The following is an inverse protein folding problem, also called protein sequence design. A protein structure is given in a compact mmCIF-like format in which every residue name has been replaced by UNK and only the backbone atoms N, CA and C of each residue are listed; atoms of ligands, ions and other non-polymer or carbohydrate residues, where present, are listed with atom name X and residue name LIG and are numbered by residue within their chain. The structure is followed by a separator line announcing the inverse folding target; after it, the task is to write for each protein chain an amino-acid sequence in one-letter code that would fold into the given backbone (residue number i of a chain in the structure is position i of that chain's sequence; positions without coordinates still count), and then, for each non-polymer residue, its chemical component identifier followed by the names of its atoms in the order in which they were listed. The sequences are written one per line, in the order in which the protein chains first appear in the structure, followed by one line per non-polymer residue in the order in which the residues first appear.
data_IF_134264253617
#
_entry.id   IF_134264253617
#
_cell.length_a   1.000
_cell.length_b   1.000
_cell.length_c   1.000
_cell.angle_alpha   90.00
_cell.angle_beta   90.00
_cell.angle_gamma   90.00
#
_symmetry.space_group_name_H-M   'P 1'
#
loop_
_entity.id
_entity.type
_entity.pdbx_description
1 polymer ?
#
# COMPACT_ATOMS: atom_id res chain seq x y z
N UNK A 1 1.00 -35.43 -23.82
CA UNK A 1 1.52 -34.16 -23.99
C UNK A 1 0.02 -33.37 -24.49
N UNK A 2 -0.94 -33.81 -24.28
CA UNK A 2 -2.22 -32.86 -24.57
C UNK A 2 -3.02 -32.21 -23.77
N UNK A 3 -2.56 -32.30 -22.40
CA UNK A 3 -2.99 -32.19 -20.93
C UNK A 3 -2.35 -30.80 -20.63
N UNK A 4 -0.86 -30.66 -21.28
CA UNK A 4 0.02 -29.46 -21.16
C UNK A 4 -0.28 -28.21 -22.26
N UNK A 5 -0.78 -29.06 -23.36
CA UNK A 5 -1.01 -28.21 -24.69
C UNK A 5 -2.60 -27.17 -24.19
N UNK A 6 -3.15 -28.05 -23.47
CA UNK A 6 -4.40 -27.36 -22.78
C UNK A 6 -4.15 -26.14 -21.76
N UNK A 7 -2.75 -26.28 -21.68
CA UNK A 7 -2.90 -25.31 -20.48
C UNK A 7 -1.87 -23.95 -21.42
N UNK A 8 -1.62 -24.11 -22.68
CA UNK A 8 -1.14 -23.00 -23.07
C UNK A 8 -1.76 -21.61 -23.50
N UNK A 9 -1.35 -20.74 -23.81
CA UNK A 9 -2.11 -19.47 -22.85
C UNK A 9 -3.46 -18.94 -24.09
N UNK A 10 -2.75 -19.56 -26.00
CA UNK A 10 -4.03 -19.13 -26.69
C UNK A 10 -4.83 -19.86 -26.87
N UNK A 11 -5.30 -21.34 -26.15
CA UNK A 11 -6.43 -22.28 -26.02
C UNK A 11 -7.10 -22.04 -24.88
N UNK A 12 -6.58 -20.99 -23.47
CA UNK A 12 -7.46 -20.58 -22.56
C UNK A 12 -8.04 -19.34 -22.87
N UNK A 13 -7.21 -18.87 -23.39
CA UNK A 13 -7.81 -16.78 -23.84
C UNK A 13 -8.78 -16.96 -25.25
N UNK A 14 -8.71 -17.91 -26.16
CA UNK A 14 -9.51 -18.22 -26.90
C UNK A 14 -11.17 -18.66 -26.26
N UNK A 15 -10.88 -19.87 -25.12
CA UNK A 15 -12.11 -20.03 -24.55
C UNK A 15 -12.72 -18.95 -24.00
N UNK A 16 -11.83 -17.98 -23.25
CA UNK A 16 -12.75 -17.24 -22.54
C UNK A 16 -12.94 -15.80 -23.52
N UNK A 17 -12.52 -15.58 -24.99
CA UNK A 17 -13.00 -14.74 -25.61
C UNK A 17 -14.40 -15.33 -26.11
N UNK A 18 -14.55 -16.60 -26.52
CA UNK A 18 -15.62 -17.41 -26.95
C UNK A 18 -16.93 -17.47 -25.55
N UNK A 19 -16.49 -16.98 -24.53
CA UNK A 19 -17.58 -17.21 -23.60
C UNK A 19 -17.38 -19.22 -23.30
N UNK A 20 -16.67 -19.59 -23.38
CA UNK A 20 -16.65 -21.22 -23.13
C UNK A 20 -16.37 -21.49 -22.13
N UNK A 21 -15.47 -20.58 -21.60
CA UNK A 21 -15.37 -20.74 -19.89
C UNK A 21 -14.87 -19.01 -19.51
N UNK A 22 -15.89 -19.11 -18.23
CA UNK A 22 -15.77 -17.34 -17.39
C UNK A 22 -15.30 -17.62 -16.40
N UNK A 23 -14.98 -16.01 -15.88
CA UNK A 23 -13.64 -15.37 -15.16
C UNK A 23 -14.34 -16.28 -13.29
N UNK A 24 -16.10 -16.30 -13.51
CA UNK A 24 -16.60 -16.95 -12.23
C UNK A 24 -15.91 -18.04 -12.09
N UNK A 25 -16.16 -19.09 -13.00
CA UNK A 25 -15.95 -20.70 -12.92
C UNK A 25 -14.44 -21.01 -13.04
N UNK A 26 -13.42 -19.67 -13.26
CA UNK A 26 -11.97 -20.00 -12.94
C UNK A 26 -11.66 -19.85 -11.69
N UNK A 27 -12.53 -18.61 -11.01
CA UNK A 27 -12.55 -17.94 -9.47
C UNK A 27 -12.20 -19.29 -8.93
N UNK A 28 -13.48 -19.54 -8.96
CA UNK A 28 -14.50 -21.00 -7.95
C UNK A 28 -13.59 -21.97 -8.08
N UNK A 29 -12.31 -22.39 -9.16
CA UNK A 29 -11.44 -22.90 -9.01
C UNK A 29 -10.32 -22.90 -8.49
N UNK A 30 -10.10 -21.85 -7.93
CA UNK A 30 -8.87 -20.98 -7.50
C UNK A 30 -8.37 -20.60 -8.35
N UNK A 31 -7.92 -20.34 -9.69
CA UNK A 31 -7.16 -19.48 -10.70
C UNK A 31 -7.45 -17.72 -9.97
N UNK A 32 -6.46 -17.20 -9.10
CA UNK A 32 -6.67 -15.86 -8.66
C UNK A 32 -6.32 -15.00 -9.96
N UNK A 33 -5.91 -15.51 -11.21
CA UNK A 33 -5.25 -14.18 -11.85
C UNK A 33 -6.47 -14.26 -13.03
N UNK A 34 -8.15 -15.30 -13.30
CA UNK A 34 -8.66 -15.06 -14.10
C UNK A 34 -8.83 -14.02 -14.85
N UNK A 35 -9.16 -12.81 -13.74
CA UNK A 35 -8.81 -11.52 -14.10
C UNK A 35 -8.67 -11.08 -15.20
N UNK A 36 -7.38 -11.56 -15.16
CA UNK A 36 -6.17 -10.88 -15.61
C UNK A 36 -5.65 -11.54 -17.18
N UNK A 37 -6.29 -12.84 -17.10
CA UNK A 37 -6.44 -13.87 -18.56
C UNK A 37 -7.31 -13.02 -19.15
N UNK A 38 -8.90 -12.80 -18.81
CA UNK A 38 -9.93 -11.80 -19.47
C UNK A 38 -9.38 -11.15 -19.84
N UNK A 39 -8.74 -9.64 -19.87
CA UNK A 39 -7.93 -8.71 -20.05
C UNK A 39 -7.49 -9.24 -21.43
N UNK A 40 -6.21 -10.61 -21.19
CA UNK A 40 -5.59 -10.95 -22.21
C UNK A 40 -6.30 -11.48 -23.35
N UNK A 41 -7.53 -12.20 -23.08
CA UNK A 41 -8.16 -12.69 -23.67
C UNK A 41 -8.92 -11.13 -25.01
N UNK A 42 -9.02 -10.23 -24.13
CA UNK A 42 -10.00 -9.09 -24.74
C UNK A 42 -8.67 -8.39 -26.14
N UNK A 43 -7.40 -8.76 -25.39
CA UNK A 43 -6.63 -7.99 -26.44
C UNK A 43 -6.55 -8.70 -27.25
N UNK A 44 -6.02 -10.33 -27.48
CA UNK A 44 -5.91 -11.26 -28.41
C UNK A 44 -6.54 -11.97 -29.34
N UNK A 45 -7.53 -11.94 -28.87
CA UNK A 45 -9.77 -11.86 -29.61
C UNK A 45 -10.38 -11.26 -29.89
N UNK A 46 -10.33 -10.23 -29.02
CA UNK A 46 -11.25 -9.15 -28.76
C UNK A 46 -11.13 -8.48 -30.29
N UNK A 47 -11.99 -7.48 -30.15
CA UNK A 47 -12.04 -6.32 -31.76
C UNK A 47 -11.06 -5.30 -31.63
N UNK A 48 -10.31 -5.33 -32.89
CA UNK A 48 -9.42 -4.55 -33.17
C UNK A 48 -8.80 -4.18 -34.86
N UNK A 49 -8.67 -2.60 -35.17
CA UNK A 49 -8.13 -2.11 -36.23
C UNK A 49 -7.18 -3.01 -36.55
N UNK A 50 -6.27 -4.09 -35.80
CA UNK A 50 -4.48 -4.23 -36.48
C UNK A 50 -4.79 -5.46 -36.52
N UNK A 51 -6.24 -6.20 -37.41
CA UNK A 51 -6.42 -7.68 -37.62
C UNK A 51 -5.21 -8.81 -37.72
N UNK A 52 -4.38 -7.80 -38.83
CA UNK A 52 -3.68 -8.61 -39.71
C UNK A 52 -2.35 -9.02 -38.34
N UNK A 53 -1.83 -7.81 -37.36
CA UNK A 53 -0.81 -8.31 -36.77
C UNK A 53 -1.59 -9.14 -35.23
N UNK A 54 -2.56 -8.98 -34.82
CA UNK A 54 -3.07 -9.35 -34.17
C UNK A 54 -3.15 -11.22 -34.36
N UNK A 55 -3.68 -11.40 -35.45
CA UNK A 55 -2.94 -12.62 -35.82
C UNK A 55 -2.25 -12.76 -36.16
N UNK A 56 -0.78 -12.21 -36.20
CA UNK A 56 0.81 -12.60 -36.02
C UNK A 56 0.89 -13.00 -34.95
N UNK A 57 0.66 -11.90 -34.06
CA UNK A 57 1.15 -12.02 -32.30
C UNK A 57 0.26 -13.60 -32.03
N UNK A 58 -0.49 -13.73 -32.08
CA UNK A 58 -1.70 -15.36 -31.69
C UNK A 58 -0.49 -16.39 -32.21
N UNK A 59 -0.07 -16.29 -33.32
CA UNK A 59 0.45 -17.07 -34.06
C UNK A 59 1.96 -17.10 -33.82
N UNK A 60 2.68 -16.09 -33.26
CA UNK A 60 3.88 -16.01 -32.94
C UNK A 60 3.66 -16.94 -31.27
N UNK A 61 2.73 -16.35 -30.35
CA UNK A 61 2.63 -16.70 -29.50
C UNK A 61 1.96 -17.99 -28.95
N UNK A 62 1.83 -19.14 -29.87
CA UNK A 62 1.71 -20.92 -29.83
C UNK A 62 3.18 -20.82 -29.30
N UNK A 63 3.02 -21.80 -28.15
CA UNK A 63 3.68 -22.68 -26.81
C UNK A 63 3.61 -21.86 -25.74
N UNK A 64 3.68 -20.35 -25.61
CA UNK A 64 3.60 -19.56 -24.45
C UNK A 64 2.60 -19.64 -23.70
N UNK A 65 2.90 -19.62 -22.33
CA UNK A 65 2.24 -19.63 -21.12
C UNK A 65 1.12 -18.25 -20.94
N UNK A 66 0.35 -18.41 -19.91
CA UNK A 66 -0.27 -17.23 -19.79
C UNK A 66 0.82 -16.21 -19.16
N UNK A 67 1.29 -16.56 -18.55
CA UNK A 67 2.26 -15.51 -17.21
C UNK A 67 3.31 -15.15 -18.59
N UNK A 68 3.88 -15.95 -19.47
CA UNK A 68 4.89 -15.22 -20.39
C UNK A 68 4.05 -14.31 -21.43
N UNK A 69 2.62 -14.27 -21.66
CA UNK A 69 2.08 -13.50 -22.24
C UNK A 69 1.41 -12.09 -21.52
N UNK A 70 1.61 -12.42 -19.60
CA UNK A 70 1.67 -11.58 -19.04
C UNK A 70 2.66 -10.34 -19.09
N UNK A 71 3.80 -11.21 -19.09
CA UNK A 71 4.88 -10.35 -19.21
C UNK A 71 4.95 -9.92 -21.09
N UNK A 72 4.90 -10.11 -21.94
CA UNK A 72 4.62 -9.52 -23.17
C UNK A 72 3.88 -8.22 -23.08
N UNK A 73 2.90 -8.33 -22.42
CA UNK A 73 1.41 -7.50 -22.77
C UNK A 73 2.51 -6.27 -21.53
N UNK A 74 3.06 -6.90 -20.11
CA UNK A 74 3.96 -5.74 -19.14
C UNK A 74 5.04 -4.76 -19.93
N UNK A 75 5.89 -5.13 -21.03
CA UNK A 75 6.90 -4.86 -21.51
C UNK A 75 5.88 -3.75 -22.57
N UNK A 76 5.06 -4.57 -23.38
CA UNK A 76 4.29 -3.58 -25.17
C UNK A 76 3.83 -2.37 -24.05
N UNK A 77 3.39 -2.24 -22.51
CA UNK A 77 2.65 -0.94 -22.28
C UNK A 77 3.74 0.39 -21.85
N UNK A 78 5.15 -0.34 -21.58
CA UNK A 78 6.20 0.29 -21.95
C UNK A 78 7.19 1.16 -22.60
N UNK A 79 6.40 0.38 -23.79
CA UNK A 79 6.72 1.17 -25.14
C UNK A 79 6.38 2.75 -25.06
N UNK A 80 7.31 3.54 -25.23
CA UNK A 80 7.33 5.17 -25.32
C UNK A 80 6.47 5.65 -26.53
N UNK A 81 5.53 6.64 -26.68
CA UNK A 81 5.04 6.90 -28.04
C UNK A 81 6.24 8.11 -28.91
N UNK A 82 6.45 7.72 -30.15
CA UNK A 82 7.42 8.15 -30.72
C UNK A 82 8.72 7.56 -31.38
N UNK A 83 8.53 5.44 -30.59
CA UNK A 83 8.84 4.79 -30.70
C UNK A 83 9.16 4.28 -32.41
N UNK A 84 10.22 3.69 -32.57
CA UNK A 84 10.14 3.07 -34.04
C UNK A 84 9.13 2.35 -34.49
N UNK A 85 8.59 1.31 -33.60
CA UNK A 85 7.86 0.72 -33.89
C UNK A 85 6.39 0.64 -32.94
N UNK A 86 5.23 0.39 -33.36
CA UNK A 86 3.98 0.32 -32.38
C UNK A 86 4.20 -0.93 -31.66
N UNK A 87 3.02 0.01 -30.84
CA UNK A 87 2.52 -1.58 -29.40
C UNK A 87 2.07 -2.93 -30.09
N UNK A 88 1.86 -2.75 -31.34
CA UNK A 88 0.79 -3.82 -31.68
C UNK A 88 2.50 -4.29 -32.69
N UNK A 89 3.44 -4.04 -33.48
CA UNK A 89 4.09 -4.77 -33.95
C UNK A 89 5.23 -5.40 -32.83
N UNK A 90 5.52 -4.14 -31.68
CA UNK A 90 6.04 -4.61 -30.71
C UNK A 90 5.69 -6.01 -29.96
N UNK A 91 4.59 -6.45 -30.24
CA UNK A 91 3.72 -7.19 -29.32
C UNK A 91 4.01 -8.79 -30.29
N UNK A 92 4.08 -8.23 -31.45
CA UNK A 92 4.21 -9.70 -32.40
C UNK A 92 5.88 -10.09 -32.07
N UNK A 93 6.57 -9.16 -32.41
CA UNK A 93 7.98 -9.66 -31.99
C UNK A 93 8.45 -10.10 -30.68
N UNK A 94 8.07 -9.83 -29.35
CA UNK A 94 8.34 -10.32 -28.11
C UNK A 94 7.22 -11.48 -27.69
N UNK A 95 6.01 -11.65 -28.75
CA UNK A 95 5.62 -13.17 -28.74
C UNK A 95 6.56 -14.38 -28.84
N UNK A 96 7.16 -13.34 -30.24
CA UNK A 96 8.45 -14.60 -30.73
C UNK A 96 8.97 -15.55 -30.02
N UNK A 97 9.22 -14.57 -28.55
CA UNK A 97 10.77 -15.19 -27.83
C UNK A 97 10.22 -16.32 -27.01
N UNK A 98 11.61 -16.82 -26.90
CA UNK A 98 11.53 -18.44 -26.52
C UNK A 98 12.37 -18.57 -25.56
N UNK A 99 12.20 -19.51 -24.46
CA UNK A 99 12.44 -19.70 -23.00
C UNK A 99 11.83 -19.96 -21.87
N UNK A 100 11.95 -19.76 -20.94
CA UNK A 100 11.53 -19.29 -19.51
C UNK A 100 10.67 -18.16 -19.18
N UNK A 101 9.72 -18.29 -18.62
CA UNK A 101 9.05 -16.90 -18.13
C UNK A 101 9.92 -15.93 -17.87
N UNK A 102 10.99 -16.20 -16.78
CA UNK A 102 12.50 -14.71 -16.81
C UNK A 102 12.81 -14.52 -18.10
N UNK A 103 13.34 -15.70 -18.68
CA UNK A 103 14.52 -15.09 -19.81
C UNK A 103 13.50 -14.40 -20.58
N UNK A 104 12.45 -14.20 -21.74
CA UNK A 104 10.93 -13.41 -21.94
C UNK A 104 11.08 -12.45 -21.17
N UNK A 105 11.06 -12.41 -20.20
CA UNK A 105 10.91 -10.96 -19.13
C UNK A 105 11.98 -10.12 -19.06
N UNK A 106 13.00 -10.69 -19.57
CA UNK A 106 14.55 -10.27 -19.67
C UNK A 106 14.96 -9.59 -20.99
N UNK A 107 14.65 -10.37 -22.10
CA UNK A 107 14.74 -9.86 -23.15
C UNK A 107 13.82 -9.08 -23.42
N UNK A 108 12.65 -8.92 -23.48
CA UNK A 108 11.23 -7.95 -23.71
C UNK A 108 11.80 -6.74 -22.88
N UNK A 109 12.07 -6.81 -21.55
CA UNK A 109 12.66 -5.59 -21.28
C UNK A 109 13.95 -4.93 -21.64
N UNK A 110 14.73 -5.79 -22.82
CA UNK A 110 15.87 -4.99 -23.27
C UNK A 110 14.79 -4.47 -24.69
N UNK A 111 14.14 -5.33 -25.53
CA UNK A 111 13.94 -4.77 -26.66
C UNK A 111 13.10 -3.38 -26.92
N UNK A 112 12.31 -3.19 -25.29
CA UNK A 112 11.75 -2.45 -24.82
C UNK A 112 12.22 -1.16 -24.81
N UNK A 113 13.87 -1.15 -23.88
CA UNK A 113 14.25 -0.37 -23.33
C UNK A 113 15.44 0.22 -25.00
N UNK A 114 15.90 -0.43 -25.85
CA UNK A 114 16.32 -0.44 -27.18
C UNK A 114 15.57 0.53 -27.91
N UNK A 115 14.09 0.79 -28.17
CA UNK A 115 13.19 1.49 -28.85
C UNK A 115 12.90 2.54 -28.08
N UNK A 116 12.95 2.77 -26.67
CA UNK A 116 12.43 3.37 -26.31
C UNK A 116 14.36 4.81 -26.16
N UNK A 117 15.80 4.10 -26.21
CA UNK A 117 16.13 4.64 -26.19
C UNK A 117 16.32 6.10 -27.50
N UNK A 118 15.95 5.37 -28.52
CA UNK A 118 15.64 6.18 -29.99
C UNK A 118 14.58 7.40 -29.56
N UNK A 119 13.91 7.29 -28.90
CA UNK A 119 12.53 8.55 -28.69
C UNK A 119 13.46 9.72 -27.98
N UNK A 120 12.55 10.51 -28.99
CA UNK A 120 12.90 11.98 -28.49
C UNK A 120 12.96 12.19 -26.98
N UNK A 121 13.35 13.43 -26.17
CA UNK A 121 13.39 13.31 -24.62
C UNK A 121 12.87 12.33 -23.88
N UNK A 122 13.19 11.34 -24.33
CA UNK A 122 13.57 9.57 -23.50
C UNK A 122 13.88 9.86 -21.90
N UNK A 123 15.07 10.24 -22.07
CA UNK A 123 15.32 11.09 -20.58
C UNK A 123 14.62 11.84 -19.68
N UNK A 124 13.96 13.10 -20.72
CA UNK A 124 13.07 13.94 -19.33
C UNK A 124 11.63 13.04 -19.29
N UNK A 125 11.19 11.93 -20.17
CA UNK A 125 10.38 11.22 -19.94
C UNK A 125 10.33 10.08 -18.23
N UNK A 126 11.70 9.53 -18.63
CA UNK A 126 11.78 9.04 -17.64
C UNK A 126 12.27 9.48 -16.39
N UNK A 127 12.78 10.65 -16.35
CA UNK A 127 12.55 11.80 -15.25
C UNK A 127 11.39 11.86 -14.85
N UNK A 128 10.42 12.07 -15.50
CA UNK A 128 9.18 12.43 -14.73
C UNK A 128 8.74 11.28 -14.19
N UNK A 129 9.16 9.72 -14.35
CA UNK A 129 8.61 8.70 -14.20
C UNK A 129 8.88 8.10 -12.30
N UNK A 130 10.00 9.29 -11.77
CA UNK A 130 10.49 8.67 -10.50
C UNK A 130 9.20 8.57 -9.63
N UNK A 131 9.28 7.81 -9.00
CA UNK A 131 8.56 7.74 -7.78
C UNK A 131 9.17 7.48 -6.15
N UNK A 132 8.06 7.35 -5.06
CA UNK A 132 8.81 6.50 -4.16
C UNK A 132 7.23 5.94 -3.68
N UNK A 133 7.12 4.61 -3.47
CA UNK A 133 5.77 4.11 -3.20
C UNK A 133 6.03 2.78 -1.91
N UNK A 134 4.75 2.82 -1.16
CA UNK A 134 5.24 1.75 0.00
C UNK A 134 5.09 2.45 1.12
N UNK A 135 5.37 1.62 1.84
CA UNK A 135 5.48 2.54 3.68
C UNK A 135 4.18 2.35 4.55
N UNK A 136 2.83 2.36 3.98
CA UNK A 136 1.89 2.10 4.49
C UNK A 136 1.53 0.61 5.36
N UNK A 137 1.53 -0.23 4.74
CA UNK A 137 1.68 -1.52 5.16
C UNK A 137 2.50 -2.26 5.98
N UNK A 138 2.50 -2.33 7.41
CA UNK A 138 3.42 -3.48 8.25
C UNK A 138 3.15 -4.67 7.47
N UNK A 139 4.38 -5.50 7.74
CA UNK A 139 4.37 -6.95 7.57
C UNK A 139 3.79 -7.92 9.00
N UNK A 140 3.79 -8.80 9.29
CA UNK A 140 3.65 -10.21 10.64
C UNK A 140 4.80 -10.04 11.08
N UNK A 141 6.25 -9.08 11.11
CA UNK A 141 6.94 -8.87 11.82
C UNK A 141 7.00 -7.44 12.04
N UNK A 142 6.29 -6.56 11.84
CA UNK A 142 6.49 -5.23 12.11
C UNK A 142 7.07 -4.04 11.21
N UNK A 143 7.62 -4.82 9.87
CA UNK A 143 8.34 -4.48 9.08
C UNK A 143 7.48 -3.86 8.13
N UNK A 144 8.28 -2.47 7.38
CA UNK A 144 7.73 -1.45 6.34
C UNK A 144 8.82 -1.37 4.97
N UNK A 145 8.30 -1.98 3.90
CA UNK A 145 8.92 -1.71 2.91
C UNK A 145 8.59 -0.43 1.82
N UNK A 146 9.25 -0.19 1.64
CA UNK A 146 9.05 1.67 0.11
C UNK A 146 9.98 0.30 -0.63
N UNK A 147 10.30 1.29 -2.44
CA UNK A 147 10.49 1.20 -3.37
C UNK A 147 10.68 2.96 -3.95
N UNK A 148 12.16 2.97 -4.20
CA UNK A 148 12.20 4.23 -5.27
C UNK A 148 12.73 3.83 -6.42
N UNK A 149 11.76 4.78 -7.27
CA UNK A 149 12.65 4.63 -8.74
C UNK A 149 12.89 5.85 -9.29
N UNK A 150 14.00 5.37 -10.17
CA UNK A 150 14.69 6.87 -11.13
C UNK A 150 15.36 6.56 -11.82
N UNK A 151 15.94 7.73 -12.61
CA UNK A 151 17.12 7.35 -13.43
C UNK A 151 17.88 6.34 -13.07
N UNK A 152 18.48 5.55 -13.88
CA UNK A 152 19.16 4.35 -13.66
C UNK A 152 20.50 5.45 -13.34
N UNK A 153 21.32 6.27 -13.88
CA UNK A 153 22.78 7.02 -12.97
C UNK A 153 22.39 7.30 -11.73
N UNK A 154 21.04 8.09 -11.77
CA UNK A 154 20.81 8.31 -10.11
C UNK A 154 20.69 7.52 -9.26
N UNK A 155 19.81 6.57 -9.57
CA UNK A 155 19.54 4.89 -8.30
C UNK A 155 21.36 4.65 -8.04
N UNK A 156 21.69 4.77 -9.35
CA UNK A 156 23.32 3.49 -9.22
C UNK A 156 24.17 4.46 -8.38
N UNK A 157 24.22 5.60 -8.44
CA UNK A 157 24.86 6.61 -7.98
C UNK A 157 24.60 6.49 -5.83
N UNK A 158 23.55 6.53 -6.11
CA UNK A 158 23.44 6.19 -4.57
C UNK A 158 23.62 4.52 -4.44
N UNK A 159 23.29 3.77 -4.76
CA UNK A 159 23.22 2.41 -4.66
C UNK A 159 25.02 1.94 -4.60
N UNK A 160 25.39 2.87 -5.22
CA UNK A 160 27.22 2.69 -4.81
C UNK A 160 27.60 3.15 -3.92
N UNK A 161 27.36 4.23 -3.36
CA UNK A 161 27.60 4.56 -1.82
C UNK A 161 26.97 3.31 -1.02
N UNK A 162 25.74 3.05 -0.97
CA UNK A 162 24.93 2.22 0.22
C UNK A 162 25.92 0.69 0.13
N UNK A 163 26.27 0.07 -1.20
CA UNK A 163 27.21 -1.22 -1.56
C UNK A 163 28.58 -0.82 -1.07
N UNK A 164 29.14 0.37 -0.85
CA UNK A 164 30.58 0.55 0.07
C UNK A 164 30.23 0.80 1.16
N UNK A 165 29.29 1.02 1.65
CA UNK A 165 28.93 1.21 3.35
C UNK A 165 28.78 -0.35 3.35
N UNK A 166 27.52 -1.05 2.95
CA UNK A 166 27.54 -2.70 3.18
C UNK A 166 28.76 -3.35 3.45
N UNK A 167 29.47 -2.90 2.37
CA UNK A 167 31.10 -3.53 2.41
C UNK A 167 31.52 -3.45 3.81
N UNK A 168 31.85 -2.61 4.19
CA UNK A 168 32.61 -1.68 5.00
C UNK A 168 31.90 -2.57 6.64
N UNK A 169 30.93 -2.42 6.69
CA UNK A 169 30.00 -3.03 7.70
C UNK A 169 30.30 -4.63 8.12
N UNK A 170 30.02 -5.80 6.88
CA UNK A 170 30.28 -6.72 6.70
C UNK A 170 31.66 -7.11 7.18
N UNK A 171 32.58 -5.98 6.71
CA UNK A 171 34.21 -6.47 7.21
C UNK A 171 34.32 -6.28 8.29
N UNK A 172 33.35 -5.14 9.25
CA UNK A 172 33.64 -5.39 11.11
C UNK A 172 32.90 -6.02 11.62
N UNK A 173 31.39 -6.90 10.77
CA UNK A 173 30.53 -7.80 11.67
C UNK A 173 30.41 -8.85 10.50
N UNK A 174 30.91 -9.78 10.61
CA UNK A 174 30.69 -11.12 9.47
C UNK A 174 29.43 -11.43 9.67
N UNK A 175 28.67 -11.41 10.85
CA UNK A 175 27.74 -12.00 11.08
C UNK A 175 26.23 -11.64 10.34
N UNK A 176 26.57 -10.10 9.99
CA UNK A 176 25.94 -9.04 9.22
C UNK A 176 25.45 -9.77 8.17
N UNK A 177 23.89 -10.20 7.23
CA UNK A 177 23.68 -10.48 6.20
C UNK A 177 24.13 -9.22 4.78
N UNK A 178 24.04 -9.46 3.64
CA UNK A 178 24.28 -8.77 2.71
C UNK A 178 23.28 -7.42 2.62
N UNK A 179 21.62 -8.36 2.77
CA UNK A 179 20.98 -7.55 2.88
C UNK A 179 20.64 -6.08 4.27
N UNK A 180 20.77 -6.78 5.43
CA UNK A 180 21.16 -6.07 6.17
C UNK A 180 22.04 -5.08 6.54
N UNK A 181 23.70 -5.55 6.06
CA UNK A 181 24.15 -4.48 6.37
C UNK A 181 23.81 -3.37 4.68
N UNK A 182 22.91 -3.71 3.98
CA UNK A 182 22.36 -2.51 3.12
C UNK A 182 21.59 -1.85 3.44
N UNK A 183 20.63 -2.08 4.00
CA UNK A 183 19.55 -1.39 4.94
C UNK A 183 20.15 -0.32 5.99
N UNK A 184 21.33 -0.69 6.74
CA UNK A 184 22.00 0.10 7.74
C UNK A 184 22.72 0.87 7.15
N UNK A 185 23.56 0.80 5.82
CA UNK A 185 24.31 1.80 4.88
C UNK A 185 23.14 2.68 4.35
N UNK A 186 22.23 2.00 4.04
CA UNK A 186 21.11 2.81 3.87
C UNK A 186 20.69 4.18 4.57
N UNK A 187 20.17 3.61 5.65
CA UNK A 187 20.02 4.64 6.85
C UNK A 187 21.08 5.92 7.00
N UNK A 188 22.57 5.46 7.07
CA UNK A 188 23.37 6.73 6.94
C UNK A 188 23.31 8.15 6.00
N UNK A 189 22.76 7.18 5.01
CA UNK A 189 22.65 8.50 3.79
C UNK A 189 21.60 9.16 4.16
N UNK A 190 20.78 9.14 5.31
CA UNK A 190 19.68 10.16 5.17
C UNK A 190 19.95 11.07 6.38
N UNK A 191 21.49 11.13 6.50
CA UNK A 191 21.58 12.97 6.99
C UNK A 191 21.28 13.40 8.25
N UNK A 192 19.73 13.12 8.66
CA UNK A 192 19.29 13.34 9.32
C UNK A 192 18.56 12.34 10.89
N UNK A 193 18.23 12.71 12.01
CA UNK A 193 17.84 12.01 13.13
C UNK A 193 16.39 12.03 12.84
N UNK A 194 15.47 11.40 13.19
CA UNK A 194 13.61 10.94 12.89
C UNK A 194 13.00 12.40 12.94
N UNK A 195 12.53 13.24 11.65
CA UNK A 195 11.62 14.08 11.91
C UNK A 195 11.11 14.31 13.28
N UNK A 196 11.01 15.47 14.03
CA UNK A 196 10.88 15.43 15.53
C UNK A 196 8.87 15.24 14.83
N UNK A 197 8.18 13.82 14.40
CA UNK A 197 6.79 14.13 14.61
C UNK A 197 6.45 13.94 15.64
N UNK A 198 5.44 14.36 16.66
CA UNK A 198 5.09 14.06 18.13
C UNK A 198 3.95 12.53 18.16
N UNK A 199 5.19 11.37 18.11
CA UNK A 199 4.62 10.03 18.21
C UNK A 199 3.91 9.58 19.64
N UNK A 200 2.75 9.32 19.79
CA UNK A 200 1.72 8.76 20.64
C UNK A 200 2.26 7.58 21.30
N UNK A 201 2.59 6.96 22.03
CA UNK A 201 2.83 5.54 22.49
C UNK A 201 0.79 5.33 23.27
N UNK A 202 0.27 4.41 22.74
CA UNK A 202 -0.81 4.24 23.38
C UNK A 202 -0.66 3.17 24.55
N UNK A 203 -0.37 3.53 25.87
CA UNK A 203 -0.21 2.63 26.81
C UNK A 203 -1.67 2.66 28.35
N UNK A 204 -1.94 1.32 28.50
CA UNK A 204 -2.65 1.06 29.19
C UNK A 204 -2.86 1.12 30.70
N UNK A 205 -3.06 1.56 31.62
CA UNK A 205 -3.27 2.01 32.97
C UNK A 205 -2.35 0.63 33.56
N UNK A 206 -2.99 -0.81 33.49
CA UNK A 206 -2.35 -1.59 33.66
C UNK A 206 -0.91 -2.01 33.34
N UNK A 207 -0.95 -2.15 32.44
CA UNK A 207 0.58 -2.01 31.19
C UNK A 207 1.77 -1.60 31.39
N UNK A 208 1.39 0.00 31.89
CA UNK A 208 1.86 0.90 32.42
C UNK A 208 2.88 0.56 33.64
N UNK A 209 2.06 0.47 34.93
CA UNK A 209 2.98 -0.06 35.86
C UNK A 209 3.62 -1.20 35.54
N UNK A 210 3.11 -2.27 34.81
CA UNK A 210 4.47 -3.22 34.28
C UNK A 210 5.85 -2.86 33.55
N UNK A 211 5.52 -1.75 32.42
CA UNK A 211 6.70 -1.16 31.98
C UNK A 211 7.30 -0.04 32.98
N UNK A 212 6.81 0.40 33.97
CA UNK A 212 7.69 1.38 35.09
C UNK A 212 8.35 0.74 36.12
N UNK A 213 8.15 -1.02 35.94
CA UNK A 213 8.89 -2.06 37.02
C UNK A 213 9.82 -2.94 36.40
N UNK A 214 9.87 -2.03 34.61
CA UNK A 214 10.45 -3.51 33.93
C UNK A 214 10.10 -5.07 33.89
N UNK A 215 8.71 -5.05 34.04
CA UNK A 215 7.94 -6.48 34.02
C UNK A 215 7.23 -6.17 32.70
N UNK A 216 7.32 -5.60 31.85
CA UNK A 216 6.06 -5.09 30.50
C UNK A 216 7.59 -5.48 29.16
N UNK A 217 8.47 -5.89 29.20
CA UNK A 217 9.63 -6.09 28.26
C UNK A 217 8.97 -6.16 26.85
N UNK A 218 8.06 -7.39 26.90
CA UNK A 218 7.48 -7.95 25.64
C UNK A 218 6.50 -7.34 25.11
N UNK A 219 6.07 -6.88 25.98
CA UNK A 219 4.31 -6.18 25.68
C UNK A 219 4.28 -5.25 24.49
N UNK A 220 3.30 -5.08 23.41
CA UNK A 220 3.37 -4.31 22.43
C UNK A 220 2.54 -3.03 22.48
N UNK A 221 2.93 -2.12 21.79
CA UNK A 221 2.23 -0.85 22.41
C UNK A 221 1.88 -0.49 20.62
N UNK A 222 1.13 0.65 20.71
CA UNK A 222 0.68 1.28 19.28
C UNK A 222 1.29 2.52 19.35
N UNK A 223 1.26 3.00 18.04
CA UNK A 223 1.65 4.25 18.15
C UNK A 223 1.27 4.78 16.78
N UNK A 224 0.84 6.53 16.81
CA UNK A 224 -0.21 6.77 16.33
C UNK A 224 0.46 7.19 14.73
N UNK A 225 1.79 6.86 14.67
CA UNK A 225 2.48 6.72 13.19
C UNK A 225 1.82 5.17 12.56
N UNK A 226 1.32 4.24 13.30
CA UNK A 226 0.70 3.34 12.65
C UNK A 226 1.98 2.04 13.14
N UNK A 227 2.58 2.38 13.72
CA UNK A 227 4.22 1.24 14.08
C UNK A 227 3.43 1.00 15.73
N UNK A 228 4.33 0.07 16.06
CA UNK A 228 4.56 -0.72 17.32
C UNK A 228 5.56 -0.39 17.79
N UNK A 229 5.59 -0.68 19.20
CA UNK A 229 6.61 -0.46 20.17
C UNK A 229 6.50 -1.15 21.06
N UNK A 230 7.82 -2.23 21.55
CA UNK A 230 7.65 -3.40 22.62
C UNK A 230 8.05 -2.28 24.18
N UNK A 231 7.57 -2.48 24.89
CA UNK A 231 8.10 -2.33 27.02
C UNK A 231 9.27 -2.08 26.53
N UNK A 232 10.31 -2.91 26.25
CA UNK A 232 11.84 -2.73 26.63
C UNK A 232 12.15 -1.56 25.01
N UNK A 233 11.53 -1.37 23.94
CA UNK A 233 11.97 -0.48 23.46
C UNK A 233 11.54 0.87 23.40
N UNK A 234 10.27 1.30 24.40
CA UNK A 234 9.62 2.10 24.99
C UNK A 234 10.79 2.72 26.16
N UNK A 235 11.04 1.75 26.70
CA UNK A 235 11.97 2.72 27.62
C UNK A 235 13.26 2.87 27.23
N UNK A 236 13.76 1.86 26.42
CA UNK A 236 15.30 2.68 26.02
C UNK A 236 14.65 4.42 24.96
N UNK A 237 13.58 4.40 24.54
CA UNK A 237 13.49 5.80 23.87
C UNK A 237 12.73 6.52 24.93
N UNK A 238 12.23 6.52 25.95
CA UNK A 238 11.63 7.17 27.16
C UNK A 238 13.21 7.81 27.76
N UNK A 239 13.94 6.79 27.93
CA UNK A 239 15.50 7.67 28.39
C UNK A 239 15.94 8.77 27.63
N UNK A 240 15.36 9.20 26.55
CA UNK A 240 15.52 10.07 25.73
C UNK A 240 15.14 11.69 25.55
N UNK A 241 13.58 11.66 25.74
CA UNK A 241 13.36 12.52 26.40
C UNK A 241 11.39 12.59 26.06
N UNK A 242 10.53 12.78 26.43
CA UNK A 242 9.55 13.36 26.95
C UNK A 242 7.90 12.50 26.53
N UNK A 243 6.64 12.18 26.77
CA UNK A 243 5.69 11.30 26.26
C UNK A 243 4.67 11.95 26.92
N UNK A 244 3.81 11.68 25.99
CA UNK A 244 2.13 12.12 26.54
C UNK A 244 1.09 11.48 27.02
N UNK A 245 0.65 11.79 28.18
CA UNK A 245 -0.42 10.76 28.93
C UNK A 245 -1.44 11.41 28.27
N UNK A 246 -2.93 10.26 27.57
CA UNK A 246 -4.13 10.76 27.80
C UNK A 246 -4.79 10.03 28.40
N UNK A 247 -6.50 10.26 28.86
CA UNK A 247 -7.21 9.91 29.65
C UNK A 247 -8.42 9.49 28.47
N UNK A 248 -9.15 8.57 28.68
CA UNK A 248 -10.13 7.95 27.57
C UNK A 248 -11.20 7.36 28.33
N UNK A 249 -12.89 8.04 27.79
CA UNK A 249 -13.34 7.41 28.13
C UNK A 249 -14.10 6.39 27.05
N UNK A 250 -14.71 4.83 27.56
CA UNK A 250 -14.92 3.86 26.90
C UNK A 250 -15.97 4.21 25.82
N UNK A 251 -17.26 4.91 25.93
CA UNK A 251 -18.21 5.53 24.77
C UNK A 251 -17.85 7.13 24.40
N UNK A 252 -17.55 7.95 25.18
CA UNK A 252 -16.99 9.67 24.89
C UNK A 252 -15.39 9.29 24.16
N UNK A 253 -14.39 8.70 24.13
CA UNK A 253 -13.04 8.81 23.60
C UNK A 253 -12.09 9.98 24.50
N UNK A 254 -11.21 10.33 24.75
CA UNK A 254 -10.73 11.48 25.07
C UNK A 254 -11.01 12.18 25.88
N UNK A 255 -11.00 12.39 27.05
CA UNK A 255 -11.89 12.97 28.61
C UNK A 255 -11.23 14.82 28.12
N UNK A 256 -12.27 15.51 28.04
CA UNK A 256 -12.27 17.17 27.94
C UNK A 256 -11.08 17.50 26.99
N UNK A 257 -12.03 18.18 25.71
CA UNK A 257 -11.52 19.64 25.19
C UNK A 257 -12.61 19.85 24.74
N UNK A 258 -13.78 21.05 24.64
CA UNK A 258 -14.64 21.63 24.13
C UNK A 258 -14.19 23.13 23.36
N UNK A 259 -14.85 23.22 22.26
CA UNK A 259 -14.25 24.47 21.16
C UNK A 259 -15.49 24.54 20.35
N UNK A 260 -15.81 26.11 20.16
CA UNK A 260 -16.57 26.63 18.91
C UNK A 260 -16.23 27.26 17.72
N UNK A 261 -15.20 26.58 17.40
CA UNK A 261 -14.17 26.85 16.22
C UNK A 261 -14.15 25.76 15.38
N UNK A 262 -13.81 25.72 13.94
CA UNK A 262 -14.39 24.91 12.73
C UNK A 262 -12.94 23.90 12.94
N UNK A 263 -11.93 24.19 13.54
CA UNK A 263 -10.33 23.58 13.16
C UNK A 263 -10.23 22.97 14.86
N UNK A 264 -9.21 21.96 15.11
CA UNK A 264 -9.25 20.97 15.99
C UNK A 264 -8.09 21.42 16.35
N UNK A 265 -7.82 21.78 17.57
CA UNK A 265 -6.23 22.14 18.60
C UNK A 265 -5.69 20.94 18.73
N UNK A 266 -4.31 21.12 18.72
CA UNK A 266 -3.23 20.39 19.43
C UNK A 266 -4.13 18.96 19.89
N UNK A 267 -4.24 19.60 21.35
CA UNK A 267 -4.64 18.60 22.21
C UNK A 267 -5.98 17.57 21.60
N UNK A 268 -6.64 18.23 20.83
CA UNK A 268 -7.61 17.04 20.35
C UNK A 268 -7.34 16.55 18.94
N UNK A 269 -6.22 16.81 18.11
CA UNK A 269 -5.50 16.06 17.13
C UNK A 269 -4.73 14.56 18.26
N UNK A 270 -4.30 15.21 19.09
CA UNK A 270 -3.12 14.34 19.78
C UNK A 270 -4.27 13.09 20.66
N UNK A 271 -5.30 13.58 21.29
CA UNK A 271 -5.90 12.45 21.63
C UNK A 271 -7.16 11.63 20.61
N UNK A 272 -7.51 12.37 19.43
CA UNK A 272 -8.17 11.61 18.38
C UNK A 272 -7.18 11.21 18.05
N UNK A 273 -5.71 10.90 17.63
CA UNK A 273 -4.65 10.08 16.79
C UNK A 273 -4.80 9.10 17.66
N UNK A 274 -4.38 9.02 19.26
CA UNK A 274 -4.20 8.05 20.28
C UNK A 274 -6.01 7.10 20.30
N UNK A 275 -6.63 7.42 19.93
CA UNK A 275 -8.28 7.05 19.65
C UNK A 275 -8.51 6.06 18.68
N UNK A 276 -7.51 6.88 17.26
CA UNK A 276 -7.95 6.36 16.16
C UNK A 276 -6.57 6.27 15.03
N UNK A 277 -5.91 5.28 15.29
CA UNK A 277 -4.35 5.00 15.55
C UNK A 277 -4.18 4.95 13.88
N UNK A 278 -5.43 4.33 13.23
CA UNK A 278 -5.37 4.30 11.75
C UNK A 278 -6.63 5.14 10.97
N UNK A 279 -6.97 5.26 10.21
CA UNK A 279 -8.05 5.37 9.27
C UNK A 279 -9.29 4.55 9.45
N UNK A 280 -10.48 4.76 10.22
CA UNK A 280 -11.24 3.52 10.47
C UNK A 280 -11.79 3.18 9.71
N UNK A 281 -11.95 3.57 8.20
CA UNK A 281 -12.47 3.07 7.32
C UNK A 281 -11.78 1.27 6.84
N UNK A 282 -12.58 0.60 6.54
CA UNK A 282 -12.25 -1.07 6.31
C UNK A 282 -11.20 -0.98 5.53
N UNK A 283 -10.39 -1.50 5.84
CA UNK A 283 -9.09 -2.27 4.94
C UNK A 283 -8.08 -1.02 5.15
N UNK A 284 -8.06 0.43 5.04
CA UNK A 284 -7.40 1.59 5.22
C UNK A 284 -5.87 1.07 6.47
N UNK A 285 -4.96 1.33 5.86
CA UNK A 285 -3.84 1.36 6.11
C UNK A 285 -3.09 2.68 6.55
N UNK A 286 -3.75 3.88 6.31
CA UNK A 286 -3.34 5.41 6.29
C UNK A 286 -3.39 5.23 8.38
N UNK A 287 -1.86 5.67 8.97
CA UNK A 287 -2.17 5.88 10.28
C UNK A 287 -1.96 7.27 10.64
N UNK A 288 -2.80 7.54 11.84
CA UNK A 288 -3.55 8.99 12.16
C UNK A 288 -2.83 10.01 11.47
N UNK A 289 -1.26 10.11 12.27
CA UNK A 289 -0.39 11.05 12.08
C UNK A 289 -0.70 11.47 10.60
N UNK A 290 -1.03 10.54 9.59
CA UNK A 290 -1.38 11.01 8.26
C UNK A 290 -2.99 11.44 7.68
N UNK A 291 -3.33 11.17 8.99
CA UNK A 291 -4.85 11.29 8.63
C UNK A 291 -5.42 13.24 9.10
N UNK A 292 -6.50 13.54 8.36
CA UNK A 292 -6.98 14.89 9.07
C UNK A 292 -8.09 14.77 9.82
N UNK A 293 -7.92 15.83 11.14
CA UNK A 293 -8.98 15.24 11.73
C UNK A 293 -10.96 15.55 11.10
N UNK A 294 -11.46 14.50 11.50
CA UNK A 294 -13.15 14.84 10.83
C UNK A 294 -14.01 14.30 12.25
N UNK A 295 -15.09 15.44 11.09
CA UNK A 295 -16.60 15.42 12.26
C UNK A 295 -17.14 14.55 11.74
N UNK A 296 -17.82 13.73 12.75
CA UNK A 296 -18.85 12.44 12.12
C UNK A 296 -19.88 13.24 12.35
N UNK A 297 -20.43 14.10 12.68
CA UNK A 297 -21.66 14.81 12.48
C UNK A 297 -20.64 16.17 11.51
N UNK A 298 -20.94 16.56 10.33
CA UNK A 298 -20.50 17.69 9.62
C UNK A 298 -21.07 19.05 10.50
N UNK A 299 -19.52 19.98 10.49
CA UNK A 299 -20.19 21.20 11.14
C UNK A 299 -21.04 22.10 10.37
N UNK A 300 -21.10 21.99 9.17
CA UNK A 300 -22.12 22.47 8.22
C UNK A 300 -23.77 21.99 8.91
N UNK A 301 -23.55 20.78 9.26
CA UNK A 301 -24.87 20.30 9.80
C UNK A 301 -25.12 20.67 10.84
N UNK A 302 -24.61 21.37 11.56
CA UNK A 302 -24.46 21.63 13.22
C UNK A 302 -23.22 20.83 14.33
N UNK A 303 -23.04 19.98 13.73
CA UNK A 303 -21.33 19.38 14.39
C UNK A 303 -20.56 20.62 15.23
N UNK A 304 -20.65 19.84 16.18
CA UNK A 304 -19.27 20.66 17.55
C UNK A 304 -17.95 20.38 17.03
N UNK A 305 -17.04 21.50 16.98
CA UNK A 305 -15.46 20.49 17.11
C UNK A 305 -15.00 20.73 18.56
N UNK A 306 -15.81 19.10 19.08
CA UNK A 306 -15.39 18.41 20.25
C UNK A 306 -15.05 17.11 20.30
N UNK A 307 -14.24 16.60 21.21
CA UNK A 307 -13.72 15.12 21.22
C UNK A 307 -14.95 14.14 20.52
N UNK A 308 -16.01 14.29 20.91
CA UNK A 308 -17.15 13.25 21.11
C UNK A 308 -17.79 13.35 19.74
N UNK A 309 -17.45 14.32 18.68
CA UNK A 309 -17.93 14.18 17.41
C UNK A 309 -16.62 14.68 16.37
N UNK A 310 -15.75 14.70 16.84
CA UNK A 310 -14.25 14.62 16.18
C UNK A 310 -13.86 12.74 15.51
N UNK A 311 -12.90 12.60 14.91
CA UNK A 311 -12.21 11.38 14.38
C UNK A 311 -10.51 11.33 13.32
N UNK A 312 -10.00 10.39 13.54
CA UNK A 312 -9.31 10.84 12.60
C UNK A 312 -9.30 9.91 11.00
N UNK A 313 -9.27 10.39 9.68
CA UNK A 313 -9.47 10.07 8.30
C UNK A 313 -8.57 10.59 7.61
N UNK A 314 -8.15 9.42 6.60
CA UNK A 314 -7.26 9.98 5.56
C UNK A 314 -7.58 11.09 4.77
N UNK A 315 -7.20 11.82 4.07
CA UNK A 315 -7.89 12.39 3.12
C UNK A 315 -8.87 11.97 1.81
N UNK A 316 -8.41 10.55 1.72
CA UNK A 316 -9.09 10.47 0.62
C UNK A 316 -10.69 9.77 1.78
N UNK A 317 -11.08 9.32 2.84
CA UNK A 317 -12.14 8.69 3.11
C UNK A 317 -12.76 9.74 4.28
N UNK A 318 -12.10 11.15 4.44
CA UNK A 318 -12.59 12.39 4.57
C UNK A 318 -13.18 12.93 3.52
N UNK A 319 -12.58 13.03 2.44
CA UNK A 319 -13.25 13.58 1.16
C UNK A 319 -14.32 13.01 0.48
N UNK A 320 -14.51 11.55 0.70
CA UNK A 320 -15.50 10.28 -0.01
C UNK A 320 -16.52 10.31 1.22
N UNK A 321 -16.27 10.72 2.89
CA UNK A 321 -17.60 10.74 3.60
C UNK A 321 -18.71 11.00 3.37
N UNK A 322 -19.92 10.87 3.64
CA UNK A 322 -21.50 11.21 3.43
C UNK A 322 -21.78 12.04 4.90
N UNK A 323 -21.27 13.60 4.27
CA UNK A 323 -21.75 14.10 5.39
C UNK A 323 -23.15 14.59 5.80
N UNK A 324 -24.18 14.50 5.08
CA UNK A 324 -25.40 14.38 5.10
C UNK A 324 -26.47 13.03 5.74
N UNK A 325 -26.72 12.91 7.05
CA UNK A 325 -27.42 11.43 6.82
C UNK A 325 -28.48 11.10 6.54
N UNK A 326 -29.40 12.68 5.99
CA UNK A 326 -30.71 12.48 5.30
C UNK A 326 -30.85 12.43 3.94
N UNK A 327 -29.25 12.28 3.49
CA UNK A 327 -29.19 12.43 1.81
C UNK A 327 -29.08 10.81 1.44
N UNK A 328 -29.13 10.82 0.25
CA UNK A 328 -29.16 9.27 -0.60
C UNK A 328 -27.60 9.06 -0.29
N UNK A 329 -27.52 7.95 0.54
CA UNK A 329 -26.10 7.30 0.76
C UNK A 329 -25.53 7.31 -0.63
N UNK A 330 -24.37 7.42 -0.36
CA UNK A 330 -23.69 7.11 -2.02
C UNK A 330 -21.91 6.57 -1.51
N UNK A 331 -21.24 6.74 -0.30
CA UNK A 331 -20.02 6.01 0.17
C UNK A 331 -19.96 5.67 1.37
N UNK A 332 -20.95 5.87 2.18
CA UNK A 332 -21.22 5.63 3.69
C UNK A 332 -20.40 6.66 4.59
N UNK A 333 -20.67 6.63 6.11
CA UNK A 333 -20.21 7.22 6.79
C UNK A 333 -19.60 6.90 7.77
N UNK A 334 -18.33 7.78 8.73
CA UNK A 334 -18.06 7.37 9.79
C UNK A 334 -19.22 7.53 11.21
N UNK A 335 -18.96 6.62 11.92
CA UNK A 335 -19.83 6.82 13.39
C UNK A 335 -19.07 6.37 14.03
N UNK A 336 -19.00 6.73 15.44
CA UNK A 336 -18.48 6.33 17.07
C UNK A 336 -19.72 5.76 17.57
N UNK A 337 -18.93 4.16 17.98
CA UNK A 337 -19.61 3.15 18.72
C UNK A 337 -19.05 2.43 19.92
N UNK A 338 -19.23 1.75 20.12
CA UNK A 338 -18.69 1.12 21.85
C UNK A 338 -17.17 0.52 20.73
N UNK A 339 -16.16 0.55 21.83
CA UNK A 339 -15.44 -0.38 21.00
C UNK A 339 -14.57 0.64 19.75
N UNK A 340 -15.37 1.73 19.51
CA UNK A 340 -14.64 3.13 18.61
C UNK A 340 -14.73 3.59 17.27
N UNK A 341 -14.70 4.38 16.41
CA UNK A 341 -14.81 4.72 15.64
C UNK A 341 -15.07 3.38 14.14
N UNK A 342 -16.53 3.49 13.69
CA UNK A 342 -16.68 2.15 12.39
C UNK A 342 -17.29 3.09 11.48
N UNK A 343 -17.03 2.36 10.22
CA UNK A 343 -17.77 2.76 8.77
C UNK A 343 -19.13 2.13 8.75
N UNK A 344 -20.44 2.91 8.32
CA UNK A 344 -21.88 2.39 8.23
C UNK A 344 -21.47 2.63 6.43
N UNK A 345 -21.86 1.14 5.66
CA UNK A 345 -21.43 1.05 4.27
C UNK A 345 -22.69 1.42 3.40
N UNK A 346 -22.89 2.24 2.26
CA UNK A 346 -24.38 3.03 1.86
C UNK A 346 -25.38 1.73 1.34
N UNK A 347 -24.77 0.46 1.38
CA UNK A 347 -25.66 -0.53 1.09
C UNK A 347 -26.43 -0.88 2.52
N UNK A 348 -26.37 -0.11 3.59
CA UNK A 348 -27.01 -0.11 4.57
C UNK A 348 -27.10 -1.72 5.75
N UNK A 349 -26.02 -2.07 4.99
CA UNK A 349 -24.98 -3.08 6.21
C UNK A 349 -24.72 -3.13 7.35
N UNK A 350 -24.64 -3.90 7.99
CA UNK A 350 -24.10 -3.62 9.64
C UNK A 350 -22.36 -2.62 9.52
N UNK A 351 -22.36 -2.08 10.79
CA UNK A 351 -21.30 -1.24 10.11
C UNK A 351 -20.25 -2.84 10.70
N UNK A 352 -18.70 -1.61 9.71
CA UNK A 352 -17.93 -1.99 9.79
C UNK A 352 -16.89 -1.62 10.08
N UNK A 353 -15.48 -1.73 11.29
CA UNK A 353 -14.30 -1.53 11.91
C UNK A 353 -13.63 -1.93 10.83
N UNK A 354 -11.99 -1.28 10.82
CA UNK A 354 -11.10 -1.57 9.89
C UNK A 354 -10.47 -2.66 10.86
N UNK A 355 -9.65 -3.74 10.17
CA UNK A 355 -9.27 -4.90 10.20
C UNK A 355 -7.93 -5.26 10.32
N UNK A 356 -7.40 -3.99 9.95
CA UNK A 356 -5.85 -3.90 10.61
C UNK A 356 -5.51 -4.38 11.96
N UNK A 357 -4.93 -5.69 12.15
CA UNK A 357 -4.35 -5.75 13.56
C UNK A 357 -4.22 -4.79 14.59
N UNK A 358 -3.22 -3.96 14.40
CA UNK A 358 -3.10 -2.93 15.37
C UNK A 358 -3.93 -1.76 15.39
N UNK A 359 -5.14 -2.20 14.52
CA UNK A 359 -6.65 -1.22 15.54
C UNK A 359 -7.05 -1.84 16.91
N UNK A 360 -6.78 -3.24 17.34
CA UNK A 360 -6.85 -4.07 18.58
C UNK A 360 -5.99 -3.46 19.77
N UNK A 361 -5.24 -2.64 19.44
CA UNK A 361 -4.01 -1.78 20.29
C UNK A 361 -4.35 0.17 20.19
N UNK A 362 -5.57 0.43 19.54
CA UNK A 362 -5.71 1.79 20.07
C UNK A 362 -6.72 2.04 21.41
N UNK A 363 -6.66 3.07 21.79
CA UNK A 363 -7.20 3.27 23.05
C UNK A 363 -8.57 2.63 23.40
N UNK A 364 -9.37 3.06 22.51
CA UNK A 364 -10.81 2.07 22.74
C UNK A 364 -10.74 0.65 22.23
N UNK A 365 -9.79 0.44 21.73
CA UNK A 365 -10.27 -0.83 21.91
C UNK A 365 -9.39 -1.67 23.23
N UNK A 366 -8.24 -1.15 23.83
CA UNK A 366 -7.83 -1.63 25.03
C UNK A 366 -8.91 -1.23 26.17
N UNK A 367 -9.55 -0.58 25.96
CA UNK A 367 -10.79 0.01 27.09
C UNK A 367 -11.62 -0.70 27.20
N UNK A 368 -12.24 -1.35 25.82
CA UNK A 368 -13.49 -2.24 26.06
C UNK A 368 -12.88 -3.84 25.55
N UNK A 369 -12.07 -4.58 26.41
CA UNK A 369 -11.29 -5.75 26.37
C UNK A 369 -11.89 -6.23 27.26
#
# INVERSE_FOLDING_TARGET
MSAFEALRAIPVLEALATGTVDVVALSGLGFRDAGAWQKLAGIYFGPTRHRRLQRAARAAAVGLSLDALGVVEKHTRRLLTGAAVTPWELRVELCALRGTVEEIDRAAATRVRDYNRGVEDAEKKAYGRRALRGGKNTDGLGNRTFTVTGPERVIEGVLSGVRAGAAQRRRKDPRLTYEQAMFDAFLDTRGGGPAREVVITVLPLPESTKVLRQEGDETVFARTDGTTITGAELVAEAMVEEGYVGVFDPVRGGVNVYRDERFANFKQRMLLSAETILCPHPGCTTPASQCQVHHLTAWEQGGETNIENLSMACAVHNARNDDDPNAPPRNGRLERRPGGVVHLPPDGGPPRSNIHPIRQLSAMALINR
#
